data_IF_038033569190
#
_entry.id   IF_038033569190
#
_cell.length_a   1.000
_cell.length_b   1.000
_cell.length_c   1.000
_cell.angle_alpha   90.00
_cell.angle_beta   90.00
_cell.angle_gamma   90.00
#
_symmetry.space_group_name_H-M   'P 1'
#
loop_
_entity.id
_entity.type
_entity.pdbx_description
1 polymer ?
#
# COMPACT_ATOMS: atom_id res chain seq x y z
N UNK A 1 37.74 -14.84 11.47
CA UNK A 1 36.28 -15.57 11.69
C UNK A 1 36.25 -15.29 12.97
N UNK A 2 34.83 -14.37 13.55
CA UNK A 2 34.44 -14.34 15.09
C UNK A 2 34.29 -16.30 15.40
N UNK A 3 33.69 -15.35 16.67
CA UNK A 3 33.19 -17.08 17.46
C UNK A 3 31.54 -17.04 16.87
N UNK A 4 30.75 -15.96 16.11
CA UNK A 4 29.48 -15.27 16.06
C UNK A 4 29.33 -16.05 14.24
N UNK A 5 28.44 -16.93 14.48
CA UNK A 5 28.07 -17.23 13.08
C UNK A 5 27.22 -17.09 12.11
N UNK A 6 26.15 -16.89 13.46
CA UNK A 6 24.67 -16.09 12.62
C UNK A 6 24.10 -15.63 14.04
N UNK A 7 23.19 -14.42 13.05
CA UNK A 7 22.87 -13.89 14.23
C UNK A 7 21.52 -12.98 13.87
N UNK A 8 20.12 -13.96 13.75
CA UNK A 8 19.28 -13.18 13.10
C UNK A 8 17.74 -13.00 14.14
N UNK A 9 16.89 -12.20 13.60
CA UNK A 9 15.27 -12.42 14.51
C UNK A 9 14.40 -13.34 13.30
N UNK A 10 14.23 -14.04 13.80
CA UNK A 10 13.09 -15.25 12.84
C UNK A 10 11.49 -14.68 13.61
N UNK A 11 10.86 -14.63 12.76
CA UNK A 11 9.30 -15.32 13.02
C UNK A 11 8.76 -16.47 13.08
N UNK A 12 8.09 -16.41 13.86
CA UNK A 12 7.02 -18.01 13.61
C UNK A 12 6.15 -18.12 12.38
N UNK A 13 6.32 -19.51 11.92
CA UNK A 13 5.91 -19.96 10.33
C UNK A 13 6.26 -18.53 9.36
N UNK A 14 7.17 -17.95 9.51
CA UNK A 14 7.79 -16.87 8.68
C UNK A 14 6.72 -16.24 8.06
N UNK A 15 5.64 -15.80 9.05
CA UNK A 15 5.08 -15.01 8.73
C UNK A 15 5.45 -13.56 8.80
N UNK A 16 4.88 -12.23 8.67
CA UNK A 16 5.99 -11.76 7.93
C UNK A 16 4.62 -9.86 7.80
N UNK A 17 3.30 -10.29 8.07
CA UNK A 17 2.47 -9.62 7.90
C UNK A 17 1.43 -9.62 9.32
N UNK A 18 0.91 -8.79 10.02
CA UNK A 18 0.32 -8.93 10.92
C UNK A 18 -0.66 -7.31 11.13
N UNK A 19 -1.71 -7.69 12.08
CA UNK A 19 -2.87 -7.03 11.80
C UNK A 19 -2.77 -6.02 13.60
N UNK A 20 -2.70 -4.84 13.08
CA UNK A 20 -2.92 -4.06 14.80
C UNK A 20 -3.72 -4.78 15.42
N UNK A 21 -3.18 -4.64 17.24
CA UNK A 21 -3.61 -5.62 18.19
C UNK A 21 -3.16 -7.39 17.99
N UNK A 22 -2.26 -7.49 17.09
CA UNK A 22 -1.77 -8.98 16.94
C UNK A 22 -0.81 -9.49 17.24
N UNK A 23 -0.48 -10.43 17.82
CA UNK A 23 0.62 -11.17 18.69
C UNK A 23 1.98 -10.97 17.48
N UNK A 24 3.11 -10.53 17.75
CA UNK A 24 4.69 -10.94 16.93
C UNK A 24 4.90 -11.56 17.60
N UNK A 25 5.19 -12.69 17.16
CA UNK A 25 5.57 -13.95 17.93
C UNK A 25 7.41 -14.58 17.21
N UNK A 26 8.15 -15.23 18.14
CA UNK A 26 9.22 -15.36 17.31
C UNK A 26 10.42 -15.35 17.65
N UNK A 27 11.45 -16.10 17.63
CA UNK A 27 12.72 -16.21 18.10
C UNK A 27 14.40 -15.28 17.95
N UNK A 28 14.75 -14.96 18.43
CA UNK A 28 16.17 -14.71 18.58
C UNK A 28 16.86 -15.74 18.28
N UNK A 29 17.78 -15.96 17.09
CA UNK A 29 18.42 -16.79 16.90
C UNK A 29 20.14 -16.88 16.74
N UNK A 30 21.17 -17.06 17.47
CA UNK A 30 22.36 -16.90 17.78
C UNK A 30 22.94 -18.42 17.83
N UNK A 31 23.70 -18.36 16.55
CA UNK A 31 24.84 -19.24 16.19
C UNK A 31 26.17 -19.56 17.00
N UNK A 32 26.83 -20.03 17.54
CA UNK A 32 28.69 -19.75 17.73
C UNK A 32 29.30 -20.96 17.67
N UNK A 33 30.15 -20.70 17.13
CA UNK A 33 31.43 -21.40 16.62
C UNK A 33 31.74 -22.27 18.13
N UNK A 34 32.54 -21.73 19.45
CA UNK A 34 32.66 -22.19 20.35
C UNK A 34 31.99 -20.88 21.34
N UNK A 35 31.79 -21.23 22.85
CA UNK A 35 31.60 -20.41 23.58
C UNK A 35 31.64 -19.02 23.81
N UNK A 36 30.98 -17.97 24.10
CA UNK A 36 31.22 -16.57 24.13
C UNK A 36 30.91 -15.71 25.06
N UNK A 37 31.77 -15.02 25.83
CA UNK A 37 31.12 -14.33 26.76
C UNK A 37 30.47 -13.30 26.41
N UNK A 38 29.22 -12.86 26.77
CA UNK A 38 28.17 -11.10 26.76
C UNK A 38 28.16 -11.11 28.05
N UNK A 39 27.15 -10.05 28.00
CA UNK A 39 26.51 -9.46 29.16
C UNK A 39 25.21 -9.62 28.97
N UNK A 40 24.27 -9.37 27.91
CA UNK A 40 22.66 -9.91 27.72
C UNK A 40 22.47 -9.69 26.35
N UNK A 41 21.61 -10.39 25.77
CA UNK A 41 20.73 -10.10 24.32
C UNK A 41 19.34 -9.06 24.94
N UNK A 42 19.53 -8.58 24.06
CA UNK A 42 18.56 -7.42 23.90
C UNK A 42 17.54 -7.36 22.74
N UNK A 43 16.08 -7.15 22.85
CA UNK A 43 15.33 -7.31 21.84
C UNK A 43 14.52 -5.52 22.08
N UNK A 44 14.45 -4.97 20.61
CA UNK A 44 13.99 -3.38 21.25
C UNK A 44 12.33 -3.86 19.89
N UNK A 45 11.21 -3.67 20.18
CA UNK A 45 10.03 -3.29 19.29
C UNK A 45 10.42 -2.05 19.11
N UNK A 46 10.68 -1.75 17.60
CA UNK A 46 10.32 -0.08 17.33
C UNK A 46 8.59 -0.15 16.26
N UNK A 47 7.83 0.94 16.42
CA UNK A 47 6.65 1.10 15.46
C UNK A 47 6.76 2.62 15.28
N UNK A 48 7.41 3.33 13.97
CA UNK A 48 7.03 4.72 14.03
C UNK A 48 7.12 5.30 12.49
N UNK A 49 6.20 6.44 12.49
CA UNK A 49 6.06 6.96 10.98
C UNK A 49 7.54 8.64 11.14
N UNK A 50 8.16 8.63 9.96
CA UNK A 50 9.15 9.28 9.67
C UNK A 50 8.51 10.63 8.43
N UNK A 51 8.89 11.69 8.52
CA UNK A 51 9.30 12.23 7.39
C UNK A 51 10.08 13.07 6.68
N UNK A 52 10.56 13.20 5.55
CA UNK A 52 11.81 13.75 5.74
C UNK A 52 11.91 14.71 4.13
N UNK A 53 12.36 15.17 3.43
CA UNK A 53 12.69 16.45 2.83
C UNK A 53 13.21 17.59 2.98
N UNK A 54 14.25 18.06 2.00
CA UNK A 54 14.75 19.34 1.70
C UNK A 54 14.79 20.12 0.45
N UNK A 55 15.24 21.50 1.13
CA UNK A 55 14.59 22.20 -0.32
C UNK A 55 16.05 23.19 -0.01
N UNK A 56 16.07 23.34 -1.16
CA UNK A 56 17.52 24.70 -1.78
C UNK A 56 16.48 25.83 -1.40
N UNK A 57 17.17 26.94 -0.80
CA UNK A 57 16.53 28.33 -0.95
C UNK A 57 17.48 29.22 -0.81
N UNK A 58 17.31 30.32 -2.06
CA UNK A 58 18.58 31.69 -2.59
C UNK A 58 19.28 31.35 -3.85
N UNK A 59 19.89 31.96 -4.08
CA UNK A 59 20.97 31.46 -5.01
C UNK A 59 21.85 32.25 -4.73
N UNK A 60 23.30 31.76 -5.88
CA UNK A 60 25.09 31.59 -5.40
C UNK A 60 25.75 31.80 -4.18
N UNK A 61 26.15 32.49 -3.74
CA UNK A 61 26.60 31.99 -2.70
C UNK A 61 25.69 32.09 -1.25
N UNK A 62 24.21 32.79 -1.63
CA UNK A 62 23.32 32.77 -0.54
C UNK A 62 22.89 31.70 -0.46
N UNK A 63 22.94 30.11 -0.73
CA UNK A 63 22.05 28.95 -1.49
C UNK A 63 21.93 28.35 0.05
N UNK A 64 21.15 28.02 0.69
CA UNK A 64 20.68 27.24 1.91
C UNK A 64 19.82 26.26 1.61
N UNK A 65 20.18 24.94 2.43
CA UNK A 65 19.50 24.01 2.56
C UNK A 65 18.56 23.89 3.45
N UNK A 66 16.95 23.95 3.78
CA UNK A 66 16.28 24.06 4.38
C UNK A 66 15.13 22.28 4.66
N UNK A 67 15.35 21.69 6.23
CA UNK A 67 15.36 20.71 5.98
C UNK A 67 13.74 20.43 6.72
N UNK A 68 12.75 20.06 6.42
CA UNK A 68 11.50 19.34 6.78
C UNK A 68 11.54 18.21 7.47
N UNK A 69 10.99 18.24 8.69
CA UNK A 69 11.23 16.36 9.06
C UNK A 69 9.96 16.35 10.29
N UNK A 70 9.40 15.33 10.34
CA UNK A 70 8.46 15.23 11.53
C UNK A 70 8.59 13.37 11.76
N UNK A 71 8.06 13.00 12.61
CA UNK A 71 8.15 11.52 13.40
C UNK A 71 7.03 11.46 14.23
N UNK A 72 6.45 10.34 14.45
CA UNK A 72 5.65 9.80 15.39
C UNK A 72 5.86 8.80 15.85
N UNK A 73 6.35 7.96 17.32
CA UNK A 73 6.28 6.95 17.32
C UNK A 73 5.07 6.64 18.09
N UNK A 74 4.75 5.03 17.35
CA UNK A 74 3.59 4.96 18.06
C UNK A 74 3.94 3.96 19.18
N UNK A 75 4.93 2.86 18.92
CA UNK A 75 5.84 2.04 20.08
C UNK A 75 6.94 2.14 19.79
N UNK A 76 8.01 1.99 21.50
CA UNK A 76 9.47 1.49 21.73
C UNK A 76 9.42 1.36 23.23
N UNK A 77 9.40 -0.06 22.84
CA UNK A 77 9.69 -1.06 24.02
C UNK A 77 10.59 -1.72 23.90
N UNK A 78 11.55 -1.74 24.78
CA UNK A 78 13.20 -2.86 24.78
C UNK A 78 12.78 -3.95 25.99
N UNK A 79 13.65 -4.98 25.78
CA UNK A 79 13.04 -6.10 27.02
C UNK A 79 15.07 -6.69 26.90
N UNK A 80 15.43 -7.95 27.99
CA UNK A 80 16.09 -8.71 27.90
C UNK A 80 16.35 -10.02 27.89
N UNK A 81 16.42 -10.56 26.97
CA UNK A 81 15.92 -12.50 26.97
C UNK A 81 17.22 -13.18 27.42
N UNK A 82 18.27 -12.50 27.49
CA UNK A 82 19.17 -13.45 28.39
C UNK A 82 20.60 -12.58 29.06
N UNK A 83 21.10 -13.39 29.91
CA UNK A 83 21.78 -12.33 30.94
C UNK A 83 21.55 -11.57 31.84
N UNK A 84 22.39 -10.02 32.24
CA UNK A 84 21.92 -9.21 33.14
C UNK A 84 20.38 -8.61 32.46
N UNK A 85 19.79 -8.60 33.54
CA UNK A 85 18.32 -7.99 33.37
C UNK A 85 17.24 -9.11 32.66
N UNK A 86 17.69 -10.06 31.99
CA UNK A 86 17.03 -11.12 31.49
C UNK A 86 15.87 -11.80 32.98
N UNK A 87 14.83 -11.94 32.66
CA UNK A 87 13.39 -13.03 33.01
C UNK A 87 13.34 -14.53 32.86
N UNK A 88 13.71 -15.18 33.34
CA UNK A 88 13.95 -16.92 33.56
C UNK A 88 15.04 -17.53 33.82
N UNK A 89 15.22 -18.06 32.82
CA UNK A 89 16.31 -19.73 32.74
C UNK A 89 17.33 -19.01 33.04
N UNK A 90 17.57 -17.95 31.88
CA UNK A 90 18.87 -17.09 31.49
C UNK A 90 19.15 -16.03 32.08
N UNK A 91 18.85 -15.78 33.50
CA UNK A 91 19.36 -14.59 34.38
C UNK A 91 20.71 -14.87 34.62
N UNK A 92 21.22 -13.62 34.57
CA UNK A 92 22.66 -13.39 34.85
C UNK A 92 23.78 -14.21 34.14
N UNK A 93 22.84 -15.03 33.15
CA UNK A 93 23.95 -15.59 32.44
C UNK A 93 25.09 -15.48 31.97
N UNK A 94 26.59 -15.54 31.47
CA UNK A 94 27.34 -14.44 31.41
C UNK A 94 28.36 -15.49 30.07
N UNK A 95 27.87 -16.52 29.90
CA UNK A 95 28.61 -17.24 28.66
C UNK A 95 27.47 -17.45 27.84
N UNK A 96 27.49 -17.47 26.96
CA UNK A 96 26.70 -18.93 25.91
C UNK A 96 27.60 -19.87 25.31
N UNK A 97 26.85 -20.64 25.61
CA UNK A 97 27.83 -22.32 25.04
C UNK A 97 27.69 -22.08 23.42
N UNK A 98 28.82 -23.39 22.94
CA UNK A 98 28.43 -23.09 21.29
C UNK A 98 27.59 -23.82 20.66
N UNK A 99 26.87 -23.56 19.34
CA UNK A 99 25.97 -24.12 19.09
C UNK A 99 25.16 -23.34 18.57
N UNK A 100 23.55 -23.44 18.54
CA UNK A 100 22.70 -22.78 18.29
C UNK A 100 22.11 -22.47 19.23
N UNK A 101 21.40 -21.23 19.83
CA UNK A 101 20.70 -21.47 21.08
C UNK A 101 19.29 -19.79 20.23
N UNK A 102 18.03 -20.38 21.04
CA UNK A 102 16.82 -19.85 20.20
C UNK A 102 16.41 -19.05 22.05
N UNK A 103 15.79 -17.77 21.67
CA UNK A 103 15.53 -16.68 22.64
C UNK A 103 14.25 -16.32 22.06
N UNK A 104 13.26 -17.21 22.86
CA UNK A 104 11.55 -16.77 22.00
C UNK A 104 10.85 -15.62 22.72
N UNK A 105 10.36 -15.07 21.60
CA UNK A 105 9.42 -13.46 22.28
C UNK A 105 8.31 -13.44 21.81
N UNK A 106 7.59 -12.71 22.46
CA UNK A 106 6.09 -12.41 22.21
C UNK A 106 6.05 -10.54 22.49
N UNK A 107 5.32 -10.38 21.58
CA UNK A 107 5.02 -8.94 21.57
C UNK A 107 3.68 -8.90 20.90
N UNK A 108 2.82 -7.64 22.00
CA UNK A 108 1.35 -7.44 21.45
C UNK A 108 1.29 -6.19 20.72
N UNK A 109 1.04 -6.37 19.58
CA UNK A 109 0.81 -4.76 19.08
C UNK A 109 -0.35 -4.09 19.26
N UNK A 110 -0.15 -2.24 19.46
CA UNK A 110 -1.01 -1.60 20.20
C UNK A 110 -2.55 -1.98 19.00
N UNK A 111 -3.92 -1.54 19.62
CA UNK A 111 -4.80 -2.15 18.73
C UNK A 111 -5.11 -0.81 17.40
N UNK A 112 -4.57 0.13 17.58
CA UNK A 112 -4.59 1.65 16.74
C UNK A 112 -3.26 2.00 16.12
N UNK A 113 -2.89 1.50 15.01
CA UNK A 113 -1.48 1.79 14.21
C UNK A 113 -1.57 1.51 12.69
N UNK A 114 -1.24 2.53 12.01
CA UNK A 114 -0.96 2.60 10.41
C UNK A 114 -0.50 1.51 9.88
N UNK A 115 -1.05 1.09 8.45
CA UNK A 115 -0.16 0.04 7.81
C UNK A 115 0.98 0.93 7.56
N UNK A 116 1.63 -0.13 7.54
CA UNK A 116 3.20 -0.06 7.05
C UNK A 116 3.67 0.29 5.63
N UNK A 117 3.87 1.41 5.05
CA UNK A 117 4.23 2.31 4.30
C UNK A 117 5.82 2.90 3.79
N UNK A 118 6.06 2.57 2.35
CA UNK A 118 7.50 3.33 1.99
C UNK A 118 6.97 4.16 1.13
N UNK A 119 7.84 5.63 1.07
CA UNK A 119 7.50 6.61 0.24
C UNK A 119 8.61 7.33 -0.10
N UNK A 120 8.98 8.33 -0.65
CA UNK A 120 9.66 9.07 -1.69
C UNK A 120 10.29 10.30 -0.24
N UNK A 121 9.36 10.79 0.42
CA UNK A 121 9.84 11.33 1.83
C UNK A 121 9.46 11.29 3.30
N UNK A 122 9.09 9.98 3.51
CA UNK A 122 8.68 9.52 4.65
C UNK A 122 8.34 8.00 4.13
N UNK A 123 8.34 6.96 5.61
CA UNK A 123 7.50 6.04 5.93
C UNK A 123 6.60 5.78 6.86
N UNK A 124 5.95 4.63 7.28
CA UNK A 124 5.51 4.35 8.34
C UNK A 124 6.03 2.46 8.64
N UNK A 125 7.03 2.43 9.89
CA UNK A 125 7.86 1.36 9.94
C UNK A 125 7.46 0.68 10.93
N UNK A 126 7.90 -0.88 11.41
CA UNK A 126 7.34 -1.57 12.04
C UNK A 126 9.15 -2.64 12.30
N UNK A 127 10.13 -2.66 13.27
CA UNK A 127 11.41 -3.20 13.20
C UNK A 127 11.43 -3.74 14.41
N UNK A 128 11.98 -5.14 14.39
CA UNK A 128 12.45 -5.79 16.06
C UNK A 128 13.79 -5.84 15.38
N UNK A 129 14.37 -5.06 16.48
CA UNK A 129 16.30 -5.34 16.41
C UNK A 129 16.68 -5.73 17.13
N UNK A 130 17.43 -7.01 17.43
CA UNK A 130 18.31 -7.59 18.21
C UNK A 130 19.42 -7.35 18.58
N UNK A 131 20.38 -6.95 19.80
CA UNK A 131 21.66 -6.80 19.97
C UNK A 131 22.35 -7.80 21.01
N UNK A 132 23.62 -7.73 21.29
CA UNK A 132 24.67 -8.69 21.72
C UNK A 132 25.29 -7.65 22.35
N UNK A 133 25.20 -7.54 23.69
CA UNK A 133 25.86 -6.76 24.42
C UNK A 133 27.35 -7.55 24.83
N UNK A 134 28.13 -7.13 24.25
CA UNK A 134 29.88 -7.53 24.63
C UNK A 134 30.63 -6.76 25.25
N UNK A 135 31.33 -7.45 26.27
CA UNK A 135 32.57 -6.66 27.17
C UNK A 135 33.77 -6.33 25.94
N UNK A 136 33.81 -4.90 26.09
CA UNK A 136 34.94 -4.44 25.29
C UNK A 136 35.16 -4.36 24.18
N UNK A 137 34.21 -5.05 23.08
CA UNK A 137 34.33 -4.98 21.90
C UNK A 137 32.83 -4.29 21.51
N UNK A 138 33.00 -4.01 19.92
CA UNK A 138 31.50 -3.77 19.09
C UNK A 138 30.64 -4.68 19.26
N UNK A 139 29.12 -4.01 20.02
CA UNK A 139 27.76 -5.15 20.01
C UNK A 139 27.16 -5.65 18.49
N UNK A 140 27.27 -7.18 18.08
CA UNK A 140 26.92 -7.52 16.83
C UNK A 140 24.83 -6.66 17.11
N UNK A 141 24.50 -6.22 15.87
CA UNK A 141 23.15 -5.96 16.08
C UNK A 141 22.72 -6.76 14.85
N UNK A 142 20.94 -7.11 14.83
CA UNK A 142 20.54 -7.36 13.77
C UNK A 142 18.92 -7.11 13.56
N UNK A 143 18.54 -6.46 12.94
CA UNK A 143 17.08 -5.90 12.99
C UNK A 143 15.95 -6.70 11.46
N UNK A 144 15.29 -6.76 12.20
CA UNK A 144 13.62 -7.49 10.57
C UNK A 144 12.42 -6.56 10.67
N UNK A 145 12.11 -6.24 9.89
CA UNK A 145 11.35 -5.41 9.08
C UNK A 145 10.04 -6.09 9.29
N UNK A 146 8.67 -6.05 9.70
CA UNK A 146 7.74 -6.78 9.53
C UNK A 146 6.91 -5.80 8.52
N UNK A 147 5.60 -6.18 7.92
CA UNK A 147 4.27 -5.61 7.51
C UNK A 147 3.12 -5.29 8.41
N UNK A 148 2.95 -4.17 9.44
CA UNK A 148 1.53 -3.62 9.45
C UNK A 148 0.73 -3.62 8.93
N UNK A 149 -0.60 -4.19 8.29
CA UNK A 149 -1.65 -3.92 7.87
C UNK A 149 -2.57 -3.74 8.53
N UNK A 150 -3.58 -2.59 8.32
CA UNK A 150 -4.43 -1.94 9.17
C UNK A 150 -5.55 -2.43 8.12
N UNK A 151 -6.87 -2.73 8.59
CA UNK A 151 -7.83 -3.79 8.37
C UNK A 151 -9.05 -2.51 7.53
N UNK A 152 -9.08 -1.91 6.51
CA UNK A 152 -9.75 -1.12 6.11
C UNK A 152 -10.80 -2.13 5.41
N UNK A 153 -12.68 -2.09 6.07
CA UNK A 153 -13.42 -2.70 5.06
C UNK A 153 -14.47 -1.15 4.33
N UNK A 154 -14.41 -2.17 3.45
CA UNK A 154 -15.03 -0.61 2.24
C UNK A 154 -16.99 -1.00 2.37
N UNK A 155 -17.56 -2.09 3.58
CA UNK A 155 -18.34 -2.15 3.62
C UNK A 155 -19.15 -1.72 4.80
N UNK A 156 -18.13 -0.61 5.19
CA UNK A 156 -18.45 0.26 6.37
C UNK A 156 -18.22 1.69 5.72
N UNK A 157 -17.85 2.02 4.59
CA UNK A 157 -17.90 3.38 3.56
C UNK A 157 -18.55 3.54 2.84
N UNK A 158 -19.07 4.79 3.46
CA UNK A 158 -20.40 5.08 2.76
C UNK A 158 -20.80 5.32 1.09
N UNK A 159 -19.18 5.92 0.75
CA UNK A 159 -19.00 6.50 -0.52
C UNK A 159 -18.65 4.77 -1.31
N UNK A 160 -18.23 3.60 -1.02
CA UNK A 160 -17.27 3.07 -1.68
C UNK A 160 -18.41 1.90 -2.66
N UNK A 161 -19.53 2.28 -2.31
CA UNK A 161 -20.43 1.12 -3.60
C UNK A 161 -21.15 2.46 -4.32
N UNK A 162 -20.88 3.53 -4.13
CA UNK A 162 -21.59 4.54 -5.25
C UNK A 162 -20.91 4.52 -6.39
N UNK A 163 -21.32 4.65 -7.39
CA UNK A 163 -20.91 5.09 -8.42
C UNK A 163 -20.20 6.38 -8.73
N UNK A 164 -19.54 6.58 -9.79
CA UNK A 164 -18.73 7.90 -10.36
C UNK A 164 -18.81 8.15 -12.07
N UNK A 165 -18.97 9.48 -11.77
CA UNK A 165 -19.29 10.11 -13.41
C UNK A 165 -18.46 11.05 -13.13
N UNK A 166 -17.63 11.46 -14.31
CA UNK A 166 -16.48 12.96 -14.81
C UNK A 166 -16.88 13.34 -15.95
N UNK A 167 -17.13 14.41 -16.40
CA UNK A 167 -17.13 15.06 -17.62
C UNK A 167 -16.26 16.16 -17.32
N UNK A 168 -15.53 16.58 -18.54
CA UNK A 168 -15.38 18.09 -18.94
C UNK A 168 -14.91 18.12 -20.11
N UNK A 169 -13.99 19.29 -20.37
CA UNK A 169 -13.90 19.50 -21.99
C UNK A 169 -12.87 20.67 -22.34
N UNK A 170 -12.17 20.86 -22.84
CA UNK A 170 -11.38 21.91 -23.49
C UNK A 170 -11.65 22.37 -25.08
N UNK A 171 -10.99 23.43 -25.09
CA UNK A 171 -10.68 24.17 -26.70
C UNK A 171 -9.03 24.02 -26.99
N UNK A 172 -8.49 23.65 -28.00
CA UNK A 172 -7.13 23.69 -28.10
C UNK A 172 -6.60 25.09 -28.51
N UNK A 173 -7.12 26.26 -28.79
CA UNK A 173 -6.70 27.73 -29.59
C UNK A 173 -7.69 28.81 -28.84
N UNK A 174 -7.27 30.13 -29.34
CA UNK A 174 -7.58 31.36 -28.67
C UNK A 174 -8.31 31.69 -29.77
N UNK A 175 -9.14 32.82 -29.53
CA UNK A 175 -10.43 33.62 -29.83
C UNK A 175 -10.66 33.65 -31.79
N UNK A 176 -9.55 33.67 -32.42
CA UNK A 176 -9.87 33.31 -33.80
C UNK A 176 -9.96 31.82 -34.84
N UNK A 177 -10.11 31.09 -34.30
CA UNK A 177 -9.95 29.92 -34.82
C UNK A 177 -11.16 28.85 -34.66
N UNK A 178 -12.26 28.74 -35.68
CA UNK A 178 -13.47 27.98 -35.73
C UNK A 178 -12.94 26.59 -35.08
N UNK A 179 -13.30 26.12 -34.24
CA UNK A 179 -12.56 24.63 -34.22
C UNK A 179 -13.66 24.48 -32.33
N UNK A 180 -14.43 23.19 -32.62
CA UNK A 180 -14.88 22.61 -31.66
C UNK A 180 -14.42 22.40 -30.06
N UNK A 181 -14.93 21.96 -28.94
CA UNK A 181 -14.14 21.60 -28.35
C UNK A 181 -13.64 19.98 -27.84
N UNK A 182 -12.69 19.25 -27.40
CA UNK A 182 -12.21 17.95 -26.78
C UNK A 182 -13.35 18.25 -25.87
N UNK A 183 -14.29 17.00 -25.78
CA UNK A 183 -15.36 16.40 -24.64
C UNK A 183 -14.72 14.91 -23.89
N UNK A 184 -14.76 14.90 -22.93
CA UNK A 184 -15.15 14.00 -22.47
C UNK A 184 -15.93 13.27 -21.40
N UNK A 185 -16.22 11.94 -21.21
CA UNK A 185 -16.94 11.60 -20.11
C UNK A 185 -16.32 10.06 -19.74
N UNK A 186 -16.37 10.18 -18.31
CA UNK A 186 -15.87 8.92 -17.67
C UNK A 186 -16.39 8.42 -16.86
N UNK A 187 -16.89 6.50 -16.23
CA UNK A 187 -18.04 6.29 -15.88
C UNK A 187 -17.14 4.93 -15.33
N UNK A 188 -17.44 4.85 -13.69
CA UNK A 188 -16.97 3.76 -12.98
C UNK A 188 -18.47 3.43 -12.98
N UNK A 189 -18.33 2.02 -12.19
CA UNK A 189 -19.62 1.77 -11.48
C UNK A 189 -19.67 1.49 -10.02
N UNK A 190 -18.28 2.04 -9.20
CA UNK A 190 -18.26 2.21 -8.09
C UNK A 190 -16.88 2.77 -7.66
N UNK A 191 -16.94 3.26 -6.69
CA UNK A 191 -15.16 4.12 -6.11
C UNK A 191 -14.57 3.43 -5.08
N UNK A 192 -15.24 2.17 -4.34
CA UNK A 192 -14.40 1.67 -3.92
C UNK A 192 -14.06 0.38 -3.95
N UNK A 193 -12.57 -0.17 -3.91
CA UNK A 193 -11.43 -1.29 -4.65
C UNK A 193 -10.67 -1.78 -3.65
N UNK A 194 -10.51 -3.07 -4.23
CA UNK A 194 -9.28 -3.43 -3.31
C UNK A 194 -8.35 -4.37 -4.03
N UNK A 195 -6.99 -4.82 -3.67
CA UNK A 195 -5.87 -4.92 -4.88
C UNK A 195 -6.21 -6.08 -5.12
N UNK A 196 -5.92 -6.59 -6.56
CA UNK A 196 -5.98 -7.69 -7.08
C UNK A 196 -7.88 -7.32 -8.44
N UNK A 197 -8.59 -6.43 -7.87
CA UNK A 197 -9.69 -6.28 -8.76
C UNK A 197 -9.57 -5.48 -9.81
N UNK A 198 -10.48 -5.49 -10.71
CA UNK A 198 -10.32 -5.08 -11.87
C UNK A 198 -11.30 -3.78 -11.46
N UNK A 199 -11.00 -2.56 -12.10
CA UNK A 199 -11.79 -1.47 -12.11
C UNK A 199 -12.29 -1.42 -13.65
N UNK A 200 -13.80 -1.35 -13.84
CA UNK A 200 -14.27 -1.31 -15.07
C UNK A 200 -14.63 0.08 -15.63
N UNK A 201 -13.61 0.73 -16.48
CA UNK A 201 -13.54 1.58 -17.32
C UNK A 201 -13.99 2.03 -18.56
N UNK A 202 -15.24 3.27 -18.03
CA UNK A 202 -16.55 3.25 -19.68
C UNK A 202 -16.13 5.05 -19.47
N UNK A 203 -16.00 5.24 -21.12
CA UNK A 203 -15.69 6.72 -21.32
C UNK A 203 -16.82 6.86 -22.88
N UNK A 204 -16.64 8.33 -23.08
CA UNK A 204 -17.55 8.63 -24.55
C UNK A 204 -16.14 9.78 -24.38
N UNK A 205 -15.49 9.90 -25.48
CA UNK A 205 -14.91 11.26 -26.16
C UNK A 205 -15.23 11.95 -27.39
N UNK A 206 -15.55 13.05 -27.92
CA UNK A 206 -15.93 13.73 -28.75
C UNK A 206 -14.35 14.47 -28.80
N UNK A 207 -14.02 14.34 -30.40
CA UNK A 207 -13.30 15.47 -30.76
C UNK A 207 -13.69 16.06 -31.78
N UNK A 208 -13.94 17.64 -31.29
CA UNK A 208 -14.67 18.82 -32.42
C UNK A 208 -13.86 19.31 -32.46
N UNK A 209 -12.12 19.41 -32.45
CA UNK A 209 -11.14 19.53 -32.42
C UNK A 209 -10.76 19.78 -34.01
N UNK A 210 -9.67 20.23 -34.66
CA UNK A 210 -9.53 20.22 -35.97
C UNK A 210 -8.11 19.42 -36.09
N UNK A 211 -7.40 18.96 -35.08
CA UNK A 211 -6.67 18.18 -34.97
C UNK A 211 -6.74 16.78 -34.48
N UNK A 212 -5.76 15.71 -34.50
CA UNK A 212 -5.95 13.80 -33.93
C UNK A 212 -5.48 14.29 -33.00
N UNK A 213 -6.21 13.55 -32.26
CA UNK A 213 -5.99 13.65 -30.66
C UNK A 213 -4.61 12.10 -30.98
N UNK A 214 -3.54 12.13 -30.40
CA UNK A 214 -2.44 11.23 -29.86
C UNK A 214 -3.20 9.38 -29.53
N UNK A 215 -4.11 9.74 -28.41
CA UNK A 215 -4.11 8.63 -27.50
C UNK A 215 -5.14 8.71 -26.54
N UNK A 216 -5.57 7.70 -25.98
CA UNK A 216 -6.20 7.83 -24.47
C UNK A 216 -5.60 6.76 -23.58
N UNK A 217 -5.49 7.56 -22.23
CA UNK A 217 -5.21 6.47 -21.44
C UNK A 217 -6.28 6.54 -19.85
N UNK A 218 -6.14 5.23 -19.18
CA UNK A 218 -7.09 5.17 -17.96
C UNK A 218 -5.64 4.57 -16.86
N UNK A 219 -5.82 5.13 -16.05
CA UNK A 219 -4.50 5.19 -14.91
C UNK A 219 -5.24 5.21 -13.47
N UNK A 220 -4.26 4.27 -12.53
CA UNK A 220 -4.62 4.90 -11.35
C UNK A 220 -3.30 5.44 -10.60
N UNK A 221 -3.68 7.03 -10.15
CA UNK A 221 -2.61 8.36 -9.75
C UNK A 221 -2.52 7.89 -7.77
N UNK A 222 -1.36 7.20 -7.23
CA UNK A 222 -1.29 7.54 -6.17
C UNK A 222 -1.22 8.82 -5.78
N UNK A 223 -1.59 9.49 -4.49
CA UNK A 223 -1.21 11.08 -3.96
C UNK A 223 -0.61 10.57 -2.54
N UNK A 224 0.69 10.90 -2.39
CA UNK A 224 1.05 10.62 -0.98
C UNK A 224 1.02 12.44 -0.38
N UNK A 225 0.48 12.50 0.65
CA UNK A 225 0.73 13.67 1.42
C UNK A 225 1.56 13.52 2.69
N UNK A 226 2.98 14.45 2.69
CA UNK A 226 3.73 14.21 3.85
C UNK A 226 3.96 15.75 4.40
N UNK A 227 3.62 15.96 5.77
CA UNK A 227 3.38 16.78 6.75
C UNK A 227 4.04 16.66 7.41
N UNK A 228 4.43 18.00 7.84
CA UNK A 228 5.57 18.65 9.05
C UNK A 228 5.05 19.85 9.63
N UNK A 229 5.27 19.82 10.68
CA UNK A 229 4.72 21.21 11.65
C UNK A 229 4.77 22.48 10.72
N UNK A 230 5.30 22.88 9.61
CA UNK A 230 5.40 24.16 9.03
C UNK A 230 4.97 23.59 7.72
N UNK A 231 4.75 22.71 6.79
CA UNK A 231 4.80 22.80 5.36
C UNK A 231 4.57 20.92 5.07
N UNK A 232 3.44 21.12 4.08
CA UNK A 232 2.94 20.48 3.39
C UNK A 232 3.54 19.88 1.80
N UNK A 233 4.01 18.63 1.58
CA UNK A 233 4.24 18.24 0.18
C UNK A 233 3.39 16.89 -0.21
N UNK A 234 2.71 16.90 -1.09
CA UNK A 234 2.54 15.79 -2.32
C UNK A 234 3.25 15.33 -3.17
N UNK A 235 3.58 14.12 -3.14
CA UNK A 235 3.82 13.71 -4.36
C UNK A 235 2.60 12.35 -5.19
N UNK A 236 2.43 12.68 -6.31
CA UNK A 236 1.74 11.94 -6.64
C UNK A 236 2.56 10.88 -8.08
N UNK A 237 2.26 9.43 -7.97
CA UNK A 237 2.84 8.63 -8.78
C UNK A 237 1.30 7.90 -9.46
N UNK A 238 1.91 7.62 -10.77
CA UNK A 238 1.33 6.57 -11.92
C UNK A 238 1.60 5.18 -11.35
N UNK A 239 0.38 4.32 -10.63
CA UNK A 239 0.68 3.11 -9.88
C UNK A 239 0.36 1.96 -11.10
N UNK A 240 -0.77 2.16 -11.79
CA UNK A 240 -0.76 1.34 -13.31
C UNK A 240 -1.37 2.16 -14.41
N UNK A 241 -1.12 2.00 -15.46
CA UNK A 241 -1.72 2.25 -16.63
C UNK A 241 -2.46 1.54 -17.80
N UNK A 242 -3.79 1.67 -18.48
CA UNK A 242 -4.08 1.08 -19.76
C UNK A 242 -3.93 2.16 -20.72
N UNK A 243 -3.61 1.80 -21.73
CA UNK A 243 -3.44 2.88 -23.12
C UNK A 243 -4.92 2.46 -24.16
N UNK A 244 -5.33 3.21 -24.38
CA UNK A 244 -6.43 3.15 -25.34
C UNK A 244 -6.22 3.90 -26.65
N UNK A 245 -7.04 4.07 -27.73
CA UNK A 245 -6.93 4.35 -29.11
C UNK A 245 -6.61 6.28 -29.01
N UNK A 246 -6.37 6.73 -30.44
CA UNK A 246 -5.92 8.10 -30.71
C UNK A 246 -7.60 8.26 -31.41
N UNK A 247 -7.84 9.53 -31.90
CA UNK A 247 -8.94 9.49 -33.21
C UNK A 247 -8.56 10.66 -33.99
N UNK A 248 -9.03 10.78 -35.16
CA UNK A 248 -9.15 11.55 -36.10
C UNK A 248 -10.19 13.39 -35.46
N UNK A 249 -9.19 13.91 -36.01
CA UNK A 249 -10.59 15.18 -35.81
C UNK A 249 -12.00 14.92 -36.72
N UNK A 250 -13.45 15.66 -35.54
CA UNK A 250 -14.86 15.53 -35.80
C UNK A 250 -15.18 13.75 -35.62
N UNK A 251 -14.17 13.15 -34.63
CA UNK A 251 -14.68 11.96 -34.69
C UNK A 251 -15.23 11.42 -32.99
N UNK A 252 -15.85 10.28 -32.85
CA UNK A 252 -15.70 10.00 -31.36
C UNK A 252 -15.40 8.47 -30.72
N UNK A 253 -14.84 8.54 -29.74
CA UNK A 253 -14.44 7.13 -28.84
C UNK A 253 -15.14 7.19 -27.98
N UNK A 254 -15.76 5.09 -27.92
CA UNK A 254 -15.91 5.25 -26.89
C UNK A 254 -15.07 4.12 -26.40
N UNK A 255 -14.66 3.81 -24.70
CA UNK A 255 -14.03 3.08 -24.16
C UNK A 255 -15.71 1.81 -23.07
N UNK A 256 -15.87 0.91 -23.53
CA UNK A 256 -16.82 -0.26 -23.02
C UNK A 256 -16.11 -1.15 -22.27
N UNK A 257 -15.80 -1.11 -20.67
CA UNK A 257 -15.84 -1.92 -19.67
C UNK A 257 -14.10 -2.38 -19.81
N UNK A 258 -13.45 -1.19 -19.86
CA UNK A 258 -11.99 -1.30 -20.68
C UNK A 258 -11.67 -1.77 -19.01
N UNK A 259 -10.93 -2.87 -18.46
CA UNK A 259 -10.06 -3.50 -17.28
C UNK A 259 -8.77 -2.75 -16.63
N UNK A 260 -9.09 -2.03 -15.81
CA UNK A 260 -7.85 -1.51 -15.05
C UNK A 260 -7.38 -2.14 -13.78
N UNK A 261 -6.42 -3.41 -14.16
CA UNK A 261 -6.15 -3.77 -12.58
C UNK A 261 -5.82 -3.62 -11.20
N UNK A 262 -5.88 -3.16 -10.08
CA UNK A 262 -5.38 -2.86 -9.22
C UNK A 262 -4.13 -3.53 -8.61
N UNK A 263 -3.43 -2.85 -8.34
CA UNK A 263 -1.94 -3.49 -7.84
C UNK A 263 -2.15 -3.68 -6.44
N UNK A 264 -1.03 -4.43 -5.89
CA UNK A 264 -0.62 -4.49 -4.19
C UNK A 264 -0.41 -3.05 -4.00
N UNK A 265 -1.02 -2.22 -3.20
CA UNK A 265 -1.47 -0.87 -2.65
C UNK A 265 -1.39 -1.16 -1.37
N UNK A 266 -1.09 0.05 -0.95
CA UNK A 266 -1.65 0.72 0.43
C UNK A 266 -3.06 0.28 0.85
N UNK A 267 -3.90 0.91 1.72
CA UNK A 267 -4.93 1.08 1.89
C UNK A 267 -5.18 2.59 1.87
N UNK A 268 -6.18 3.15 1.39
CA UNK A 268 -6.29 4.69 1.53
C UNK A 268 -6.37 5.49 2.59
N UNK A 269 -6.00 6.88 3.02
CA UNK A 269 -6.42 7.25 4.19
C UNK A 269 -5.06 7.07 5.09
N UNK A 270 -4.39 6.16 4.99
CA UNK A 270 -3.32 5.31 6.20
C UNK A 270 -3.63 5.86 7.42
N UNK A 271 -4.97 5.32 8.01
CA UNK A 271 -5.35 5.48 9.06
C UNK A 271 -4.16 5.62 10.64
N UNK A 272 -4.75 6.21 11.70
CA UNK A 272 -3.72 6.15 12.64
C UNK A 272 -2.15 6.89 12.08
N UNK A 273 -2.01 7.47 11.40
CA UNK A 273 -0.89 8.25 10.86
C UNK A 273 -1.07 9.89 10.68
N UNK A 274 -0.83 10.80 11.18
CA UNK A 274 -0.82 12.33 11.69
C UNK A 274 -0.37 13.10 10.06
N UNK A 275 1.30 12.27 10.23
CA UNK A 275 2.05 12.81 9.51
C UNK A 275 2.27 12.60 7.71
N UNK A 276 1.29 11.35 7.57
CA UNK A 276 1.29 10.98 6.05
C UNK A 276 -0.01 10.25 5.87
N UNK A 277 -0.25 11.05 4.59
CA UNK A 277 -1.92 10.66 3.91
C UNK A 277 -1.56 9.75 2.55
N UNK A 278 -2.35 9.18 2.28
CA UNK A 278 -2.46 8.52 1.05
C UNK A 278 -4.16 8.82 0.51
N UNK A 279 -3.95 9.21 -0.82
CA UNK A 279 -5.32 9.25 -1.47
C UNK A 279 -5.04 8.61 -2.99
N UNK A 280 -5.89 8.25 -3.67
CA UNK A 280 -6.47 7.63 -5.04
C UNK A 280 -7.18 8.28 -5.97
N UNK A 281 -6.72 7.98 -7.17
CA UNK A 281 -7.97 8.69 -8.05
C UNK A 281 -7.99 7.77 -9.44
N UNK A 282 -8.93 7.44 -10.38
CA UNK A 282 -8.54 7.22 -11.63
C UNK A 282 -8.75 8.59 -12.12
N UNK A 283 -7.43 8.41 -13.26
CA UNK A 283 -7.32 9.70 -14.05
C UNK A 283 -7.46 8.76 -15.63
N UNK A 284 -8.75 9.62 -16.17
CA UNK A 284 -8.61 9.44 -17.94
C UNK A 284 -7.84 10.40 -18.51
N UNK A 285 -7.13 10.15 -19.35
CA UNK A 285 -6.36 11.44 -20.00
C UNK A 285 -7.07 11.06 -21.54
N UNK A 286 -7.03 12.36 -22.36
CA UNK A 286 -7.18 12.54 -23.38
C UNK A 286 -5.72 13.27 -24.09
N UNK A 287 -5.03 12.48 -24.57
CA UNK A 287 -3.56 13.04 -25.17
C UNK A 287 -4.09 14.30 -26.05
N UNK A 288 -3.15 15.62 -26.15
CA UNK A 288 -3.58 16.63 -27.35
C UNK A 288 -2.24 16.60 -27.53
N UNK A 289 -2.56 17.25 -28.63
CA UNK A 289 -1.12 17.17 -29.84
C UNK A 289 -0.16 18.54 -29.39
N UNK A 290 0.79 18.54 -29.83
CA UNK A 290 2.08 19.30 -30.15
C UNK A 290 2.06 19.72 -28.37
N UNK A 291 2.12 21.01 -27.72
CA UNK A 291 2.53 21.17 -26.45
C UNK A 291 1.40 21.58 -25.67
N UNK A 292 0.34 21.68 -26.23
CA UNK A 292 -1.24 21.64 -24.94
C UNK A 292 -1.28 20.39 -23.95
N UNK A 293 -1.99 20.85 -22.91
CA UNK A 293 -2.03 20.11 -21.63
C UNK A 293 -3.26 19.18 -22.17
N UNK A 294 -2.67 18.14 -21.73
CA UNK A 294 -3.84 17.14 -21.62
C UNK A 294 -5.13 17.36 -21.17
N UNK A 295 -6.48 17.18 -21.62
CA UNK A 295 -7.69 16.90 -20.80
C UNK A 295 -7.55 15.83 -19.88
N UNK A 296 -7.85 16.01 -18.56
CA UNK A 296 -7.86 15.19 -17.25
C UNK A 296 -8.58 14.99 -16.26
N UNK A 297 -9.69 13.62 -16.64
CA UNK A 297 -10.44 13.55 -15.82
C UNK A 297 -10.19 12.72 -14.79
N UNK A 298 -10.69 13.62 -13.35
CA UNK A 298 -9.93 12.90 -11.84
C UNK A 298 -11.06 12.17 -11.41
N UNK A 299 -11.34 11.19 -10.97
CA UNK A 299 -12.54 10.67 -10.05
C UNK A 299 -11.94 9.82 -8.96
N UNK A 300 -12.32 9.98 -7.79
CA UNK A 300 -11.51 9.76 -6.76
C UNK A 300 -12.04 7.99 -6.27
N UNK A 301 -11.12 7.39 -5.95
CA UNK A 301 -11.34 6.08 -5.62
C UNK A 301 -10.94 5.88 -4.29
N UNK A 302 -11.50 4.68 -3.60
CA UNK A 302 -10.79 4.08 -2.57
C UNK A 302 -10.65 2.79 -2.45
N UNK A 303 -9.14 2.56 -2.02
CA UNK A 303 -8.43 1.09 -1.46
C UNK A 303 -8.68 0.40 -0.50
N UNK A 304 -9.28 -0.61 -0.30
CA UNK A 304 -9.53 -1.08 0.94
C UNK A 304 -8.94 -2.38 1.30
N UNK A 305 -9.14 -3.25 2.09
CA UNK A 305 -8.47 -4.47 2.57
C UNK A 305 -9.64 -5.40 2.32
N UNK A 306 -10.60 -5.58 2.44
CA UNK A 306 -11.63 -6.08 2.84
C UNK A 306 -12.54 -5.71 2.08
N UNK A 307 -13.03 -6.73 0.49
CA UNK A 307 -14.12 -6.23 -0.56
C UNK A 307 -15.35 -6.24 -0.16
N UNK A 308 -16.35 -4.95 -1.04
CA UNK A 308 -17.66 -5.25 -1.02
C UNK A 308 -17.96 -6.45 -0.90
N UNK A 309 -18.93 -6.60 -0.15
CA UNK A 309 -20.26 -8.12 0.04
C UNK A 309 -21.09 -7.96 -1.18
N UNK A 310 -21.64 -8.46 -1.97
CA UNK A 310 -22.80 -8.85 -3.15
C UNK A 310 -22.29 -8.42 -4.19
N UNK A 311 -21.34 -7.98 -4.70
CA UNK A 311 -20.73 -7.40 -6.09
C UNK A 311 -20.28 -8.94 -6.47
N UNK A 312 -21.32 -9.36 -7.47
CA UNK A 312 -20.88 -10.14 -8.60
C UNK A 312 -19.91 -9.94 -9.15
N UNK A 313 -18.72 -10.29 -9.80
CA UNK A 313 -18.01 -9.73 -10.37
C UNK A 313 -18.20 -10.25 -11.83
N UNK A 314 -18.67 -10.79 -12.37
CA UNK A 314 -19.53 -11.05 -13.56
C UNK A 314 -21.12 -10.87 -13.36
N UNK A 315 -21.58 -9.34 -13.84
CA UNK A 315 -23.09 -9.24 -14.16
C UNK A 315 -22.78 -8.93 -15.55
N UNK A 316 -22.38 -10.24 -16.43
CA UNK A 316 -23.14 -10.53 -17.70
C UNK A 316 -24.39 -10.84 -18.20
N UNK A 317 -24.98 -9.62 -17.67
CA UNK A 317 -26.75 -9.25 -18.45
C UNK A 317 -26.95 -7.90 -18.78
N UNK A 318 -26.87 -7.96 -20.47
CA UNK A 318 -28.02 -6.61 -20.34
C UNK A 318 -29.22 -6.43 -19.94
N UNK A 319 -29.21 -5.04 -19.49
CA UNK A 319 -30.75 -4.96 -19.27
C UNK A 319 -32.09 -5.91 -20.18
N UNK A 320 -32.39 -6.79 -20.05
CA UNK A 320 -33.63 -7.04 -20.88
C UNK A 320 -34.82 -6.05 -20.38
N UNK A 321 -35.01 -5.80 -21.40
CA UNK A 321 -36.18 -4.58 -21.78
C UNK A 321 -37.25 -5.13 -21.22
N UNK A 322 -38.59 -4.71 -20.47
CA UNK A 322 -39.31 -5.07 -19.71
C UNK A 322 -40.73 -4.93 -20.99
N UNK A 323 -41.01 -5.64 -20.68
CA UNK A 323 -42.53 -6.79 -20.84
C UNK A 323 -43.14 -6.64 -20.16
N UNK A 324 -44.40 -6.01 -20.49
CA UNK A 324 -45.46 -6.71 -19.39
C UNK A 324 -45.61 -8.07 -18.99
N UNK A 325 -45.65 -8.10 -17.59
CA UNK A 325 -45.79 -9.42 -17.33
C UNK A 325 -47.47 -9.63 -17.11
N UNK A 326 -47.77 -10.32 -17.66
CA UNK A 326 -49.08 -11.01 -17.42
C UNK A 326 -49.10 -12.21 -16.11
N UNK A 327 -50.01 -11.86 -15.21
CA UNK A 327 -49.60 -12.70 -14.18
C UNK A 327 -49.55 -14.74 -14.39
N UNK A 328 -48.32 -15.10 -13.96
CA UNK A 328 -48.21 -16.63 -14.10
C UNK A 328 -48.09 -16.75 -12.22
N UNK A 329 -48.13 -17.97 -12.02
CA UNK A 329 -48.76 -18.61 -10.64
C UNK A 329 -47.99 -19.14 -9.56
N UNK A 330 -48.50 -19.61 -8.79
CA UNK A 330 -47.49 -19.00 -7.09
C UNK A 330 -46.31 -20.49 -7.83
N UNK A 331 -45.05 -19.90 -7.47
CA UNK A 331 -44.12 -20.74 -7.82
C UNK A 331 -43.32 -21.19 -6.12
N UNK A 332 -42.67 -22.69 -6.20
CA UNK A 332 -42.02 -22.67 -4.82
C UNK A 332 -40.79 -21.85 -4.84
N UNK A 333 -40.07 -20.89 -3.01
CA UNK A 333 -39.09 -19.80 -3.12
C UNK A 333 -38.39 -20.36 -4.04
N UNK A 334 -37.60 -19.58 -4.96
CA UNK A 334 -36.88 -19.59 -5.34
C UNK A 334 -35.25 -19.94 -4.54
N UNK A 335 -34.36 -20.75 -4.17
CA UNK A 335 -33.26 -20.95 -3.55
C UNK A 335 -32.85 -19.34 -3.71
N UNK A 336 -31.74 -18.89 -2.01
CA UNK A 336 -31.60 -17.27 -2.24
C UNK A 336 -30.45 -17.63 -3.09
N UNK A 337 -29.86 -16.44 -3.66
CA UNK A 337 -28.92 -16.32 -4.76
C UNK A 337 -27.69 -17.02 -4.57
N UNK A 338 -26.91 -17.39 -5.00
CA UNK A 338 -25.24 -17.87 -4.19
C UNK A 338 -25.12 -16.44 -3.95
N UNK A 339 -24.70 -16.46 -2.58
CA UNK A 339 -23.26 -15.53 -2.32
C UNK A 339 -22.10 -15.57 -2.21
N UNK A 340 -21.44 -14.69 -3.00
CA UNK A 340 -20.43 -14.68 -3.64
C UNK A 340 -19.71 -14.54 -2.75
N UNK A 341 -18.81 -15.05 -2.02
CA UNK A 341 -17.69 -15.04 -1.20
C UNK A 341 -16.43 -14.74 -1.99
N UNK A 342 -15.71 -13.54 -1.22
CA UNK A 342 -14.65 -13.43 -2.04
C UNK A 342 -13.44 -14.57 -1.68
N UNK A 343 -12.43 -14.62 -2.36
CA UNK A 343 -11.37 -16.04 -2.22
C UNK A 343 -10.70 -15.29 -1.03
N UNK A 344 -9.83 -15.88 -0.42
CA UNK A 344 -8.81 -15.32 1.04
C UNK A 344 -7.65 -14.96 0.22
N UNK A 345 -7.26 -13.38 0.94
CA UNK A 345 -6.73 -12.45 0.40
C UNK A 345 -5.63 -13.34 0.89
N UNK A 346 -3.96 -13.18 -0.02
CA UNK A 346 -2.64 -13.71 -0.51
C UNK A 346 -2.58 -12.01 -0.19
N UNK A 347 -0.95 -12.33 0.37
CA UNK A 347 0.10 -10.72 0.82
C UNK A 347 1.38 -10.75 -0.63
N UNK A 348 0.91 -9.62 -0.93
CA UNK A 348 1.83 -9.36 -2.42
C UNK A 348 2.85 -8.50 -1.91
N UNK A 349 4.01 -8.25 -1.94
CA UNK A 349 5.05 -7.08 -2.24
C UNK A 349 4.40 -6.09 -2.79
N UNK A 350 4.48 -4.46 -1.86
CA UNK A 350 3.92 -3.59 -3.01
C UNK A 350 4.76 -3.10 -4.24
N UNK A 351 4.22 -2.22 -5.07
CA UNK A 351 4.67 -1.81 -6.92
C UNK A 351 5.78 -1.34 -6.19
N UNK A 352 6.20 -0.66 -5.02
CA UNK A 352 7.85 0.09 -5.28
C UNK A 352 8.83 -0.54 -4.72
N UNK A 353 8.73 -1.71 -4.79
CA UNK A 353 9.89 -2.95 -4.45
C UNK A 353 10.47 -2.89 -3.00
N UNK A 354 11.71 -3.60 -3.19
CA UNK A 354 12.19 -3.58 -1.69
C UNK A 354 12.66 -1.95 -1.98
N UNK A 355 13.33 -1.71 0.02
CA UNK A 355 14.17 -0.37 -0.06
C UNK A 355 15.05 -0.65 1.23
N UNK A 356 16.60 -0.25 0.84
CA UNK A 356 16.91 -0.02 2.07
C UNK A 356 16.57 0.32 3.63
N UNK A 357 16.52 -0.10 4.69
CA UNK A 357 15.43 0.29 5.65
C UNK A 357 16.88 0.77 6.72
N UNK A 358 18.06 0.84 6.04
CA UNK A 358 19.18 1.45 7.07
C UNK A 358 19.26 2.81 7.74
N UNK A 359 19.24 2.87 9.09
CA UNK A 359 18.96 4.15 10.09
C UNK A 359 20.29 4.15 10.43
N UNK A 360 20.54 5.80 11.02
CA UNK A 360 21.50 6.79 11.58
C UNK A 360 22.32 5.88 12.68
N UNK A 361 21.04 4.84 13.50
CA UNK A 361 21.86 4.08 14.91
C UNK A 361 22.46 2.95 14.37
N UNK A 362 22.39 2.50 12.87
CA UNK A 362 22.39 1.01 12.49
C UNK A 362 24.16 1.24 12.48
N UNK A 363 25.50 0.41 13.09
CA UNK A 363 26.63 0.43 12.76
C UNK A 363 26.77 -0.48 11.52
N UNK A 364 28.44 -0.04 11.14
CA UNK A 364 28.64 -1.03 9.76
C UNK A 364 28.84 -2.83 10.17
N UNK A 365 28.50 -3.25 11.44
CA UNK A 365 28.16 -4.70 11.63
C UNK A 365 26.83 -5.00 12.02
N UNK A 366 25.85 -4.25 11.42
CA UNK A 366 24.59 -5.02 11.00
C UNK A 366 24.58 -5.84 10.28
N UNK A 367 23.94 -7.13 10.47
CA UNK A 367 23.92 -8.94 10.56
C UNK A 367 22.35 -8.96 9.82
N UNK A 368 22.46 -8.87 8.49
CA UNK A 368 20.99 -9.48 8.26
C UNK A 368 20.18 -8.58 6.68
N UNK A 369 19.14 -8.99 6.70
CA UNK A 369 18.28 -7.95 5.36
C UNK A 369 17.87 -7.10 6.10
N UNK A 370 18.53 -5.69 5.88
CA UNK A 370 18.27 -4.62 5.60
C UNK A 370 17.61 -4.19 4.22
N UNK A 371 17.04 -4.85 3.69
CA UNK A 371 16.01 -5.16 2.42
C UNK A 371 14.20 -5.13 3.32
N UNK A 372 13.35 -4.43 2.60
CA UNK A 372 12.13 -4.53 2.82
C UNK A 372 11.41 -3.99 2.18
N UNK A 373 10.09 -4.72 1.75
CA UNK A 373 9.42 -4.28 1.09
C UNK A 373 7.67 -4.51 1.71
N UNK A 374 6.75 -3.39 2.15
CA UNK A 374 5.39 -3.96 2.61
C UNK A 374 4.99 -4.71 1.92
N UNK A 375 3.76 -5.45 2.15
CA UNK A 375 3.05 -6.22 1.55
C UNK A 375 1.26 -5.66 2.21
N UNK A 376 1.34 -5.85 1.24
CA UNK A 376 -0.67 -5.80 0.97
C UNK A 376 -1.34 -6.62 0.72
N UNK A 377 -2.65 -7.21 1.46
CA UNK A 377 -3.70 -7.92 0.66
C UNK A 377 -3.81 -7.83 -0.63
N UNK A 378 -4.05 -9.38 -1.80
CA UNK A 378 -4.71 -9.16 -3.21
C UNK A 378 -4.98 -10.29 -3.13
N UNK A 379 -6.33 -9.89 -3.95
CA UNK A 379 -7.17 -10.99 -4.29
C UNK A 379 -6.80 -12.08 -5.54
N UNK A 380 -6.88 -12.83 -5.69
CA UNK A 380 -6.77 -13.53 -6.60
C UNK A 380 -8.38 -14.14 -7.54
N UNK A 381 -8.93 -13.20 -7.97
CA UNK A 381 -10.40 -13.44 -8.10
C UNK A 381 -10.66 -14.91 -9.16
N UNK A 382 -9.48 -15.17 -9.82
CA UNK A 382 -9.85 -16.36 -10.50
C UNK A 382 -10.28 -17.42 -9.75
N UNK A 383 -9.92 -17.72 -8.58
CA UNK A 383 -9.94 -18.92 -7.41
C UNK A 383 -11.21 -18.82 -7.05
N UNK A 384 -12.25 -17.52 -7.00
CA UNK A 384 -13.63 -17.46 -6.27
C UNK A 384 -14.29 -19.02 -6.77
N UNK A 385 -14.81 -19.32 -5.31
CA UNK A 385 -16.30 -19.99 -5.31
C UNK A 385 -17.30 -19.82 -5.68
N UNK A 386 -18.27 -20.57 -5.84
CA UNK A 386 -19.67 -20.28 -5.87
C UNK A 386 -20.00 -21.16 -5.15
N UNK A 387 -20.25 -21.06 -3.13
CA UNK A 387 -20.87 -21.37 -2.47
C UNK A 387 -22.73 -21.54 -2.43
N UNK A 388 -23.13 -22.51 -2.40
CA UNK A 388 -24.69 -22.55 -2.31
C UNK A 388 -25.19 -23.14 -1.23
N UNK A 389 -25.35 -22.21 0.10
CA UNK A 389 -26.36 -22.14 1.11
C UNK A 389 -27.18 -23.05 0.98
N UNK A 390 -27.52 -24.14 1.55
CA UNK A 390 -28.41 -24.92 1.85
C UNK A 390 -29.45 -24.57 3.03
#
# INVERSE_FOLDING_TARGET
MGKLQSFYVGFNEGKSVFRPGESVCGSIVINLAAPMKMKAVKIKFVGKANVHWSESRGSGKNRRTVHYRSSETYFEQTSYVYGQGSMGPYQNEKKLPGGQSNFPFQFILPPQLPSSFEGAHGYVRYVVHASIDKPWKFDPNTKTAFTVLDMLDLNQEQHARSPATMNDSKTLCCLCCASGPIAAEVHIDRTGYVPGEFIAVNANVENGSSSKLPGTSASIIQSVTFKTTRKSRTRSNTVVEINGQGMDAGKSLQWNNERLQVPALPPSMLRFCNIIDIQYHLQFTVVTPGTSINLRLNLPIQLGTIPLQGLTPYSIHPPMGSFPVSSPPVEPSAPPPPTYEPPPPTYMAAVGGEVNIRDEDDNEHIVGGTSYAPQYTYYDWSQSAFTYTN
#
